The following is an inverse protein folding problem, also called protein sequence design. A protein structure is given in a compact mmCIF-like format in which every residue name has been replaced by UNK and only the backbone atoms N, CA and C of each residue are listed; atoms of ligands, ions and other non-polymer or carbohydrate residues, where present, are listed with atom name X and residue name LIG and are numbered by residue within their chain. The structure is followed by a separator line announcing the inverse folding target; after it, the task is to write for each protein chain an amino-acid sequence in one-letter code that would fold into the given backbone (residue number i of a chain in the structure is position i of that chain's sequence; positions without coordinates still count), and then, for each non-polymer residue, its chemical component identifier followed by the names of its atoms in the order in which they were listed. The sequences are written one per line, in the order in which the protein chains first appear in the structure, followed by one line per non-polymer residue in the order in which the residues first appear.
data_IF_135617089517
#
_entry.id   IF_135617089517
#
_cell.length_a   1.000
_cell.length_b   1.000
_cell.length_c   1.000
_cell.angle_alpha   90.00
_cell.angle_beta   90.00
_cell.angle_gamma   90.00
#
_symmetry.space_group_name_H-M   'P 1'
#
loop_
_entity.id
_entity.type
_entity.pdbx_description
1 polymer ?
#
# COMPACT_ATOMS: atom_id res chain seq x y z
N UNK A 1 -15.32 1.51 -3.78
CA UNK A 1 -14.70 2.79 -3.90
C UNK A 1 -14.33 3.32 -2.60
N UNK A 2 -12.56 3.97 -2.60
CA UNK A 2 -12.22 5.14 -1.69
C UNK A 2 -12.15 6.14 -1.95
N UNK A 3 -12.63 6.58 -1.05
CA UNK A 3 -12.44 8.34 -1.35
C UNK A 3 -11.84 9.50 -0.26
N UNK A 4 -10.92 10.16 -0.34
CA UNK A 4 -10.72 11.00 0.61
C UNK A 4 -10.91 12.43 0.24
N UNK A 5 -11.50 13.27 1.17
CA UNK A 5 -11.88 14.79 1.34
C UNK A 5 -11.23 15.64 1.98
N UNK A 6 -10.41 16.62 1.42
CA UNK A 6 -10.11 17.77 2.01
C UNK A 6 -9.07 17.14 2.87
N UNK A 7 -8.47 16.32 2.76
CA UNK A 7 -7.24 15.64 4.15
C UNK A 7 -6.45 16.72 4.05
N UNK A 8 -6.20 16.84 4.98
CA UNK A 8 -5.31 17.63 5.95
C UNK A 8 -4.06 16.82 6.76
N UNK A 9 -3.37 17.07 6.67
CA UNK A 9 -2.35 16.01 8.12
C UNK A 9 -1.10 16.59 8.24
N UNK A 10 -1.22 17.32 9.57
CA UNK A 10 0.33 18.09 10.29
C UNK A 10 0.58 17.56 11.53
N UNK A 11 2.20 17.87 11.23
CA UNK A 11 3.02 17.16 12.59
C UNK A 11 3.38 18.15 12.95
N UNK A 12 2.99 18.53 13.94
CA UNK A 12 3.46 19.93 14.56
C UNK A 12 3.28 21.35 14.10
N UNK A 13 3.73 22.02 13.75
CA UNK A 13 3.82 23.08 12.55
C UNK A 13 4.00 22.94 10.89
N UNK A 14 4.21 21.93 10.62
CA UNK A 14 4.57 21.27 8.81
C UNK A 14 3.41 20.36 8.42
N UNK A 15 3.06 21.11 7.86
CA UNK A 15 1.86 20.72 7.21
C UNK A 15 2.27 19.63 5.86
N UNK A 16 1.77 18.24 5.86
CA UNK A 16 2.52 17.39 5.21
C UNK A 16 1.51 16.92 4.28
N UNK A 17 0.58 16.86 4.52
CA UNK A 17 -0.84 16.92 3.53
C UNK A 17 -1.63 18.36 3.21
N UNK A 18 -2.16 18.95 2.06
CA UNK A 18 -2.84 19.90 2.18
C UNK A 18 -4.01 19.57 1.25
N UNK A 19 -5.48 19.47 1.85
CA UNK A 19 -6.23 19.52 0.90
C UNK A 19 -6.46 18.91 -0.01
N UNK A 20 -5.94 17.30 0.45
CA UNK A 20 -5.99 16.49 -0.57
C UNK A 20 -7.21 15.74 -0.75
N UNK A 21 -7.84 15.50 -2.36
CA UNK A 21 -9.03 14.81 -2.80
C UNK A 21 -8.73 13.86 -3.58
N UNK A 22 -8.83 13.18 -3.49
CA UNK A 22 -8.62 11.84 -4.36
C UNK A 22 -9.75 10.25 -4.16
N UNK A 23 -9.86 10.13 -5.25
CA UNK A 23 -10.56 8.87 -5.46
C UNK A 23 -9.96 7.59 -6.12
N UNK A 24 -9.99 6.44 -5.51
CA UNK A 24 -9.48 5.10 -6.06
C UNK A 24 -10.66 4.26 -6.44
N UNK A 25 -10.75 3.66 -7.27
CA UNK A 25 -11.77 2.54 -8.17
C UNK A 25 -11.46 1.26 -6.85
N UNK A 26 -12.66 1.15 -7.27
CA UNK A 26 -12.83 -0.42 -6.81
C UNK A 26 -12.28 -1.70 -8.14
N UNK A 27 -11.32 -2.54 -7.66
CA UNK A 27 -11.15 -3.42 -8.56
C UNK A 27 -9.92 -3.25 -9.27
N UNK A 28 -9.51 -2.06 -9.12
CA UNK A 28 -8.77 -1.27 -9.97
C UNK A 28 -7.44 -1.04 -9.06
N UNK A 29 -6.39 -1.17 -9.82
CA UNK A 29 -4.66 -0.75 -9.38
C UNK A 29 -4.57 1.08 -9.38
N UNK A 30 -3.94 1.85 -8.58
CA UNK A 30 -3.73 3.33 -8.80
C UNK A 30 -2.20 2.99 -8.10
N UNK A 31 -1.49 3.75 -9.06
CA UNK A 31 -0.05 4.29 -8.13
C UNK A 31 0.03 5.55 -7.86
N UNK A 32 0.50 5.83 -6.83
CA UNK A 32 0.87 7.10 -5.93
C UNK A 32 2.14 7.00 -6.25
N UNK A 33 2.71 8.01 -7.00
CA UNK A 33 3.80 8.48 -7.46
C UNK A 33 4.52 10.26 -7.02
N UNK A 34 5.63 10.38 -6.64
CA UNK A 34 6.11 11.39 -6.50
C UNK A 34 7.51 11.50 -5.89
N UNK A 35 7.96 12.47 -5.53
CA UNK A 35 9.40 12.60 -5.07
C UNK A 35 9.16 12.00 -3.28
N UNK A 36 10.50 11.99 -2.70
CA UNK A 36 10.83 11.34 -1.25
C UNK A 36 10.40 13.06 -0.79
N UNK A 37 9.19 12.19 0.52
CA UNK A 37 8.87 13.34 1.07
C UNK A 37 7.49 14.31 1.04
N UNK A 38 7.08 14.15 -0.29
CA UNK A 38 6.00 14.40 -1.03
C UNK A 38 4.65 13.73 -0.23
N UNK A 39 4.58 13.10 0.73
CA UNK A 39 3.56 12.64 1.84
C UNK A 39 2.57 12.01 0.73
N UNK A 40 3.34 10.79 0.14
CA UNK A 40 2.96 9.68 0.01
C UNK A 40 2.55 8.39 1.00
N UNK A 41 3.76 7.73 1.64
CA UNK A 41 3.55 7.00 2.87
C UNK A 41 2.36 7.63 3.91
N UNK A 42 2.41 9.16 4.17
CA UNK A 42 1.48 9.81 4.63
C UNK A 42 0.09 9.70 4.29
N UNK A 43 -0.23 9.80 3.08
CA UNK A 43 -1.23 9.73 2.44
C UNK A 43 -2.13 8.03 2.58
N UNK A 44 -1.63 7.22 2.56
CA UNK A 44 -1.38 5.63 2.63
C UNK A 44 -1.50 5.03 4.11
N UNK A 45 -0.92 6.19 5.03
CA UNK A 45 -0.86 5.88 6.67
C UNK A 45 -2.54 6.49 6.97
N UNK A 46 -3.14 7.45 5.89
CA UNK A 46 -4.15 8.50 6.30
C UNK A 46 -5.71 7.51 5.62
N UNK A 47 -4.92 6.98 4.95
CA UNK A 47 -6.12 6.03 4.61
C UNK A 47 -6.89 4.41 5.58
N UNK A 48 -5.78 3.98 5.75
CA UNK A 48 -5.93 3.36 6.69
C UNK A 48 -5.51 3.51 8.51
N UNK A 49 -5.81 4.90 8.67
CA UNK A 49 -6.17 5.72 10.18
C UNK A 49 -4.48 5.19 10.66
N UNK A 50 -3.68 4.55 10.18
CA UNK A 50 -2.32 4.67 10.94
C UNK A 50 -1.81 6.06 11.29
N UNK A 51 -1.73 6.97 10.49
CA UNK A 51 -2.09 7.98 11.02
C UNK A 51 -3.54 9.17 10.41
N UNK A 52 -3.98 9.48 11.65
CA UNK A 52 -5.14 10.38 11.81
C UNK A 52 -4.82 11.76 11.00
N UNK A 53 -5.99 11.71 9.90
CA UNK A 53 -5.71 13.47 9.23
C UNK A 53 -6.00 14.21 10.45
N UNK A 54 -5.69 15.79 10.34
CA UNK A 54 -5.71 16.84 11.17
C UNK A 54 -7.30 17.02 10.84
N UNK A 55 -7.17 17.12 9.19
CA UNK A 55 -8.98 17.49 8.88
C UNK A 55 -9.47 16.81 7.36
N UNK A 56 -10.07 16.78 7.08
CA UNK A 56 -11.43 16.31 5.99
C UNK A 56 -11.61 14.68 6.84
N UNK A 57 -12.12 14.22 5.17
CA UNK A 57 -12.82 13.08 5.50
C UNK A 57 -12.17 11.48 4.86
N UNK A 58 -12.08 10.50 5.05
CA UNK A 58 -11.76 9.03 4.73
C UNK A 58 -13.43 8.43 4.59
N UNK A 59 -13.26 7.54 3.35
CA UNK A 59 -14.94 6.33 3.16
C UNK A 59 -14.12 5.64 2.49
N UNK A 60 -14.24 4.55 2.49
CA UNK A 60 -13.62 3.07 2.24
C UNK A 60 -15.31 2.15 2.27
N UNK A 61 -15.69 2.09 1.01
CA UNK A 61 -17.19 1.44 0.95
C UNK A 61 -18.35 2.32 1.73
N UNK A 62 -19.04 1.30 2.48
CA UNK A 62 -19.69 2.18 3.11
C UNK A 62 -19.56 3.01 4.80
N UNK A 63 -18.38 2.80 4.92
CA UNK A 63 -17.73 3.11 6.09
C UNK A 63 -17.16 4.56 5.95
N UNK A 64 -17.47 5.80 6.18
CA UNK A 64 -16.90 7.32 6.33
C UNK A 64 -16.37 7.40 7.94
N UNK A 65 -15.39 8.56 7.71
CA UNK A 65 -15.05 9.16 9.17
C UNK A 65 -14.79 10.68 8.53
N UNK A 66 -15.32 11.13 9.62
CA UNK A 66 -14.74 12.87 9.57
C UNK A 66 -13.36 13.04 10.45
N UNK A 67 -12.63 14.09 10.19
CA UNK A 67 -11.74 14.83 10.77
C UNK A 67 -11.91 15.72 11.01
N UNK A 68 -11.99 15.88 12.33
CA UNK A 68 -11.65 17.97 12.77
C UNK A 68 -10.55 18.48 13.75
N UNK A 69 -9.85 19.11 13.30
CA UNK A 69 -8.63 20.01 14.22
C UNK A 69 -8.81 19.66 15.79
N UNK A 70 -8.69 19.21 16.63
CA UNK A 70 -8.43 18.93 18.27
C UNK A 70 -9.95 17.61 18.64
N UNK A 71 -10.40 17.31 17.65
CA UNK A 71 -12.10 16.27 17.67
C UNK A 71 -11.03 15.19 18.02
N UNK A 72 -11.55 14.33 18.77
CA UNK A 72 -11.21 12.61 19.04
C UNK A 72 -12.06 11.55 18.01
N UNK A 73 -11.25 11.12 17.49
CA UNK A 73 -12.35 10.22 16.94
C UNK A 73 -12.19 8.84 17.55
N UNK A 74 -13.66 7.73 17.94
CA UNK A 74 -13.89 7.19 18.08
C UNK A 74 -12.96 5.71 17.77
N UNK A 75 -12.29 5.33 19.13
CA UNK A 75 -11.45 3.91 18.68
C UNK A 75 -12.19 2.69 18.18
N UNK A 76 -13.54 2.55 18.40
CA UNK A 76 -14.18 1.51 17.59
C UNK A 76 -14.81 1.85 16.09
N UNK A 77 -14.80 3.16 15.80
CA UNK A 77 -14.95 3.52 14.12
C UNK A 77 -13.39 3.23 13.34
N UNK A 78 -12.60 4.13 13.75
CA UNK A 78 -11.28 3.56 13.77
C UNK A 78 -10.75 2.07 13.27
N UNK A 79 -11.19 0.64 14.03
CA UNK A 79 -11.08 -0.05 13.99
C UNK A 79 -11.98 -0.89 12.76
N UNK A 80 -13.28 -0.43 12.77
CA UNK A 80 -13.69 -0.60 11.90
C UNK A 80 -12.94 -0.21 10.00
N UNK A 81 -12.99 1.00 10.08
CA UNK A 81 -12.13 1.17 9.11
C UNK A 81 -11.19 0.86 8.61
N UNK A 82 -10.07 0.48 9.72
CA UNK A 82 -8.73 -0.45 9.78
C UNK A 82 -9.18 -2.25 9.25
N UNK A 83 -10.08 -2.39 9.28
CA UNK A 83 -10.68 -4.05 9.36
C UNK A 83 -10.90 -4.02 7.18
N UNK A 84 -11.08 -3.11 6.88
CA UNK A 84 -11.11 -2.89 5.10
C UNK A 84 -9.98 -2.45 4.57
N UNK A 85 -8.98 -2.28 5.50
CA UNK A 85 -7.41 -2.43 4.89
C UNK A 85 -6.65 -3.38 5.22
N UNK A 86 -5.79 -4.00 3.91
CA UNK A 86 -4.76 -4.60 4.43
C UNK A 86 -3.36 -3.49 4.30
N UNK A 87 -1.97 -3.63 4.64
CA UNK A 87 -0.96 -2.75 4.42
C UNK A 87 0.33 -4.06 4.79
N UNK A 88 0.72 -3.62 3.33
CA UNK A 88 1.99 -3.39 3.28
C UNK A 88 2.95 -2.91 3.22
N UNK A 89 4.50 -2.92 4.22
CA UNK A 89 5.37 -2.52 4.53
C UNK A 89 6.49 -2.40 4.05
N UNK A 90 7.29 -1.36 3.56
CA UNK A 90 8.66 -0.97 2.91
C UNK A 90 9.66 -2.47 3.63
N UNK A 91 9.59 -2.57 4.26
CA UNK A 91 10.73 -3.09 5.46
C UNK A 91 9.89 -4.31 6.03
N UNK A 92 8.82 -4.77 5.03
CA UNK A 92 8.61 -6.05 5.67
C UNK A 92 7.30 -6.40 6.83
N UNK A 93 7.86 -6.14 8.51
CA UNK A 93 7.15 -5.69 8.96
C UNK A 93 7.18 -7.45 10.05
N UNK A 94 7.38 -8.39 9.62
CA UNK A 94 7.24 -9.30 10.27
C UNK A 94 7.89 -9.72 11.32
N UNK A 95 6.61 -10.61 12.05
CA UNK A 95 7.10 -10.88 13.31
C UNK A 95 8.11 -11.99 13.71
N UNK A 96 9.62 -11.48 13.99
CA UNK A 96 10.28 -12.39 14.01
C UNK A 96 10.30 -13.65 14.66
N UNK A 97 9.57 -13.35 15.90
CA UNK A 97 9.29 -14.74 16.46
C UNK A 97 7.91 -15.64 16.53
N UNK A 98 7.35 -15.45 15.28
CA UNK A 98 6.42 -16.43 14.43
C UNK A 98 6.86 -16.68 13.37
N UNK A 99 6.69 -18.11 12.75
CA UNK A 99 6.83 -18.68 11.40
C UNK A 99 5.91 -17.51 10.64
N UNK A 100 6.39 -17.97 9.10
CA UNK A 100 5.66 -17.33 8.22
C UNK A 100 3.73 -17.26 8.02
N UNK A 101 3.54 -18.84 8.22
CA UNK A 101 2.09 -19.04 8.47
C UNK A 101 1.62 -18.37 9.86
N UNK A 102 2.33 -18.67 10.85
CA UNK A 102 1.80 -18.01 11.63
C UNK A 102 1.65 -16.12 12.01
N UNK A 103 2.54 -15.81 10.65
CA UNK A 103 2.49 -14.29 10.63
C UNK A 103 1.48 -14.37 9.48
N UNK A 104 0.91 -14.67 9.08
CA UNK A 104 -0.43 -14.76 8.12
C UNK A 104 -1.36 -14.95 9.09
N UNK A 105 -1.48 -15.97 9.86
CA UNK A 105 -2.59 -15.96 10.48
C UNK A 105 -3.07 -15.53 11.83
N UNK A 106 -2.20 -14.58 12.28
CA UNK A 106 -1.97 -13.55 13.71
C UNK A 106 -3.26 -12.89 13.83
N UNK A 107 -3.55 -11.97 12.83
CA UNK A 107 -4.71 -11.18 12.46
C UNK A 107 -6.02 -12.24 12.39
N UNK A 108 -6.06 -12.67 11.88
CA UNK A 108 -7.22 -13.79 11.78
C UNK A 108 -7.49 -14.58 13.35
N UNK A 109 -6.61 -14.91 14.35
CA UNK A 109 -6.86 -15.10 15.56
C UNK A 109 -7.10 -14.33 16.47
N UNK A 110 -5.98 -13.26 16.54
CA UNK A 110 -6.13 -12.29 17.68
C UNK A 110 -6.85 -10.87 17.14
N UNK A 111 -7.36 -10.91 16.15
CA UNK A 111 -8.13 -9.71 16.44
C UNK A 111 -9.66 -10.37 15.47
N UNK A 112 -9.41 -11.12 14.69
CA UNK A 112 -10.68 -11.33 13.82
C UNK A 112 -11.02 -13.03 15.02
N UNK A 113 -10.98 -12.90 16.13
CA UNK A 113 -11.49 -14.09 16.89
C UNK A 113 -11.55 -15.51 16.00
N UNK A 114 -10.97 -15.86 15.05
CA UNK A 114 -10.98 -16.71 14.01
C UNK A 114 -10.62 -18.02 15.04
N UNK A 115 -11.27 -19.62 14.54
CA UNK A 115 -10.51 -20.67 15.29
C UNK A 115 -9.50 -20.98 14.71
N UNK A 116 -8.25 -21.38 15.60
CA UNK A 116 -7.19 -21.39 14.94
C UNK A 116 -6.51 -22.41 13.67
N UNK A 117 -7.40 -23.29 13.48
CA UNK A 117 -7.48 -24.37 12.52
C UNK A 117 -8.15 -23.38 11.30
N UNK A 118 -9.18 -22.70 11.42
CA UNK A 118 -9.25 -22.01 10.30
C UNK A 118 -8.82 -21.02 9.70
N UNK A 119 -7.88 -19.95 10.61
CA UNK A 119 -7.22 -19.09 10.71
C UNK A 119 -5.96 -20.02 9.48
N UNK A 120 -5.15 -20.88 10.21
CA UNK A 120 -3.80 -21.69 9.59
C UNK A 120 -4.46 -22.14 8.13
N UNK A 121 -5.49 -23.20 8.22
CA UNK A 121 -6.07 -23.09 6.67
C UNK A 121 -5.83 -21.61 5.73
N UNK A 122 -6.80 -20.69 5.83
CA UNK A 122 -6.79 -19.73 5.17
C UNK A 122 -5.53 -19.09 5.18
N UNK A 123 -4.50 -18.97 5.80
CA UNK A 123 -2.91 -18.72 6.29
C UNK A 123 -1.92 -19.36 5.29
N UNK A 124 -2.23 -21.09 4.61
CA UNK A 124 -1.53 -21.77 4.20
C UNK A 124 -2.02 -21.62 2.32
N UNK A 125 -3.56 -21.36 2.13
CA UNK A 125 -4.21 -20.89 0.46
C UNK A 125 -3.33 -19.61 0.14
N UNK A 126 -3.18 -18.54 1.88
CA UNK A 126 -2.58 -17.29 1.01
C UNK A 126 -1.33 -17.45 0.84
N UNK A 127 -0.25 -18.43 1.53
CA UNK A 127 1.28 -18.75 1.63
C UNK A 127 1.38 -19.71 0.03
N UNK A 128 0.74 -20.27 -0.78
CA UNK A 128 0.39 -20.92 -1.86
C UNK A 128 0.40 -19.96 -2.93
N UNK A 129 -0.63 -19.09 -2.80
CA UNK A 129 -1.17 -17.75 -3.84
C UNK A 129 0.08 -16.85 -4.44
N UNK A 130 0.76 -16.74 -3.03
CA UNK A 130 2.02 -16.17 -3.21
C UNK A 130 3.53 -16.97 -3.41
N UNK A 131 3.22 -18.00 -3.76
CA UNK A 131 4.30 -19.34 -4.26
C UNK A 131 5.31 -19.73 -3.12
N UNK A 132 4.39 -19.60 -1.88
CA UNK A 132 5.55 -19.64 -0.54
C UNK A 132 4.91 -21.22 0.22
N UNK A 133 3.72 -22.16 -0.04
CA UNK A 133 3.71 -22.57 -0.04
C UNK A 133 4.41 -23.72 1.34
N UNK A 134 5.69 -24.39 0.12
CA UNK A 134 6.70 -24.58 0.89
C UNK A 134 7.52 -24.08 2.05
N UNK A 135 7.45 -23.23 2.29
CA UNK A 135 8.07 -22.26 3.34
C UNK A 135 7.08 -21.59 4.44
N UNK A 136 5.92 -22.18 4.45
CA UNK A 136 4.82 -22.04 5.88
C UNK A 136 5.73 -21.96 6.91
N UNK A 137 6.63 -23.15 7.41
CA UNK A 137 6.92 -22.92 8.87
C UNK A 137 8.23 -22.45 8.91
N UNK A 138 8.46 -21.79 7.61
CA UNK A 138 10.15 -21.38 7.75
C UNK A 138 9.79 -19.84 8.79
N UNK A 139 11.28 -19.70 9.73
CA UNK A 139 11.15 -17.99 10.21
C UNK A 139 11.78 -16.79 9.51
N UNK A 140 11.45 -15.58 9.71
CA UNK A 140 11.87 -14.59 8.90
C UNK A 140 13.01 -14.69 8.49
N UNK A 141 13.66 -14.89 9.78
CA UNK A 141 15.50 -14.98 9.62
C UNK A 141 16.09 -15.58 8.39
N UNK A 142 15.62 -16.86 8.03
CA UNK A 142 15.56 -17.90 7.24
C UNK A 142 15.20 -17.64 5.45
N UNK A 143 14.44 -16.46 5.88
CA UNK A 143 13.56 -15.72 4.29
C UNK A 143 14.46 -14.68 3.73
N UNK A 144 14.65 -14.79 2.45
CA UNK A 144 15.00 -14.11 1.50
C UNK A 144 14.15 -12.62 1.28
N UNK A 145 14.44 -11.37 1.48
CA UNK A 145 13.84 -10.44 1.88
C UNK A 145 12.78 -10.59 0.36
N UNK A 146 12.69 -11.16 -1.04
CA UNK A 146 11.63 -11.23 -1.41
C UNK A 146 10.54 -12.01 -0.82
N UNK A 147 11.12 -13.63 -0.11
CA UNK A 147 9.89 -14.20 0.17
C UNK A 147 9.71 -13.41 1.85
N UNK A 148 10.10 -12.57 2.40
CA UNK A 148 9.40 -11.98 3.58
C UNK A 148 8.50 -10.90 2.87
N UNK A 149 9.06 -10.36 1.42
CA UNK A 149 7.48 -9.58 1.13
C UNK A 149 6.62 -10.27 0.69
N UNK A 150 6.50 -11.00 0.61
CA UNK A 150 5.63 -11.97 -0.17
C UNK A 150 4.88 -12.83 1.19
N UNK A 151 5.58 -12.63 2.05
CA UNK A 151 5.02 -12.92 3.34
C UNK A 151 3.56 -12.04 3.85
N UNK A 152 4.97 -10.72 3.60
CA UNK A 152 3.82 -9.93 4.31
C UNK A 152 2.61 -9.57 3.23
N UNK A 153 2.88 -9.36 2.38
CA UNK A 153 1.14 -9.56 1.49
C UNK A 153 0.63 -10.52 1.83
N UNK A 154 0.81 -11.77 2.07
CA UNK A 154 -0.03 -13.08 1.88
C UNK A 154 -0.67 -12.20 3.61
N UNK A 155 -0.42 -12.05 4.57
CA UNK A 155 -0.33 -11.47 5.94
C UNK A 155 -1.50 -10.37 6.05
N UNK A 156 -1.41 -9.17 4.54
CA UNK A 156 -1.78 -8.21 4.12
C UNK A 156 -3.33 -8.66 3.86
N UNK A 157 -3.48 -9.41 3.48
CA UNK A 157 -4.60 -10.47 2.44
C UNK A 157 -5.48 -11.38 3.26
N UNK A 158 -5.00 -11.72 4.50
CA UNK A 158 -5.66 -12.65 5.35
C UNK A 158 -6.79 -11.90 5.72
N UNK A 159 -7.47 -11.20 6.22
CA UNK A 159 -8.58 -10.37 6.62
C UNK A 159 -9.58 -10.63 5.54
N UNK A 160 -9.34 -10.62 4.21
CA UNK A 160 -9.28 -10.01 3.05
C UNK A 160 -9.88 -8.53 3.09
N UNK A 161 -9.28 -7.52 3.23
CA UNK A 161 -9.19 -6.60 2.62
C UNK A 161 -10.31 -5.77 1.16
N UNK A 162 -10.65 -4.78 1.35
CA UNK A 162 -11.49 -3.89 0.75
C UNK A 162 -10.49 -3.37 -0.21
N UNK A 163 -9.13 -3.08 0.21
CA UNK A 163 -8.32 -2.18 -0.29
C UNK A 163 -7.06 -3.26 0.00
N UNK A 164 -5.37 -3.07 -0.69
CA UNK A 164 -4.57 -3.35 -0.44
C UNK A 164 -3.73 -2.34 -0.36
N UNK A 165 -3.06 -1.71 0.68
CA UNK A 165 -1.98 -0.53 0.25
C UNK A 165 -1.06 -0.74 0.46
N UNK A 166 0.05 -0.34 -0.13
CA UNK A 166 1.53 -0.84 -0.73
C UNK A 166 2.30 0.05 -0.68
N UNK A 167 3.23 0.57 0.73
CA UNK A 167 4.02 1.86 0.75
C UNK A 167 5.16 0.69 0.40
N UNK A 168 5.79 1.43 -0.56
CA UNK A 168 7.39 1.28 -1.59
C UNK A 168 7.75 -0.25 -1.37
N UNK A 169 7.13 -1.26 -1.73
CA UNK A 169 6.84 -2.57 -1.82
C UNK A 169 8.02 -3.33 -2.36
N UNK A 170 8.65 -2.61 -2.70
CA UNK A 170 10.25 -3.45 -4.04
C UNK A 170 11.21 -2.77 -2.99
N UNK A 171 11.14 -1.29 -2.97
CA UNK A 171 12.42 -0.45 -3.03
C UNK A 171 13.68 -0.74 -1.54
N UNK A 172 13.45 -2.09 -0.69
CA UNK A 172 14.18 -2.09 0.15
C UNK A 172 14.77 -3.84 -0.70
N UNK A 173 14.52 -4.30 -1.96
CA UNK A 173 14.93 -5.12 -2.65
C UNK A 173 15.73 -5.35 -3.81
N UNK A 174 16.80 -6.36 -4.27
CA UNK A 174 17.40 -6.22 -5.61
C UNK A 174 16.50 -6.32 -6.63
N UNK A 175 16.91 -6.26 -7.69
CA UNK A 175 16.46 -6.47 -8.80
C UNK A 175 15.61 -7.57 -9.32
N UNK A 176 16.39 -8.55 -8.76
CA UNK A 176 15.98 -10.27 -8.98
C UNK A 176 14.35 -10.27 -8.24
N UNK A 177 14.99 -10.24 -6.46
CA UNK A 177 13.88 -10.05 -5.66
C UNK A 177 12.82 -9.49 -5.93
N UNK A 178 12.98 -8.19 -6.22
CA UNK A 178 11.46 -7.01 -7.07
C UNK A 178 10.54 -8.09 -8.27
N UNK A 179 11.47 -8.21 -8.89
CA UNK A 179 10.50 -9.02 -9.99
C UNK A 179 9.50 -10.19 -9.26
N UNK A 180 10.04 -10.66 -8.67
CA UNK A 180 9.22 -11.69 -7.85
C UNK A 180 8.17 -11.46 -7.51
N UNK A 181 8.55 -10.39 -6.18
CA UNK A 181 7.42 -9.46 -5.77
C UNK A 181 6.29 -8.73 -6.79
N UNK A 182 6.79 -8.19 -7.97
CA UNK A 182 6.02 -7.09 -9.14
C UNK A 182 5.38 -8.47 -9.58
N UNK A 183 5.74 -9.87 -9.98
CA UNK A 183 4.50 -10.61 -10.19
C UNK A 183 3.72 -10.82 -9.67
N UNK A 184 3.68 -11.28 -8.08
CA UNK A 184 2.70 -11.58 -6.94
C UNK A 184 1.37 -10.27 -6.89
N UNK A 185 2.14 -9.15 -6.97
CA UNK A 185 1.36 -7.80 -7.35
C UNK A 185 0.34 -7.73 -8.72
N UNK A 186 1.00 -8.42 -9.65
CA UNK A 186 0.49 -8.31 -11.15
C UNK A 186 -0.73 -9.51 -11.04
N UNK A 187 -0.65 -10.34 -10.85
CA UNK A 187 -1.76 -11.17 -10.36
C UNK A 187 -2.53 -10.85 -9.83
N UNK A 188 -2.39 -9.98 -8.31
CA UNK A 188 -3.59 -9.89 -7.53
C UNK A 188 -4.06 -8.80 -8.33
N UNK A 189 -3.35 -7.76 -9.36
CA UNK A 189 -3.88 -6.97 -9.86
C UNK A 189 -5.22 -7.67 -10.94
N UNK A 190 -4.69 -8.44 -11.45
CA UNK A 190 -5.32 -9.13 -12.55
C UNK A 190 -6.85 -9.88 -12.37
N UNK A 191 -6.55 -10.22 -10.51
CA UNK A 191 -7.68 -11.14 -10.27
C UNK A 191 -8.70 -9.85 -9.56
N UNK A 192 -8.79 -8.90 -10.02
CA UNK A 192 -9.48 -7.35 -9.75
C UNK A 192 -9.31 -6.96 -7.88
N UNK A 193 -8.24 -7.65 -7.33
CA UNK A 193 -7.59 -6.70 -6.13
C UNK A 193 -7.56 -5.17 -6.16
N UNK A 194 -8.32 -4.48 -5.40
CA UNK A 194 -8.17 -3.30 -5.59
C UNK A 194 -7.13 -2.40 -4.75
N UNK A 195 -5.79 -2.10 -5.61
CA UNK A 195 -4.73 -1.82 -4.35
C UNK A 195 -4.22 0.09 -4.80
N UNK A 196 -3.65 0.33 -3.63
CA UNK A 196 -2.96 1.34 -4.11
C UNK A 196 -1.58 1.43 -3.31
N UNK A 197 -0.70 1.96 -3.87
CA UNK A 197 0.75 1.61 -4.14
C UNK A 197 1.37 2.55 -4.30
N UNK A 198 1.54 3.07 -3.24
CA UNK A 198 2.72 4.22 -3.56
C UNK A 198 4.68 3.88 -3.79
N UNK A 199 4.75 4.91 -4.67
CA UNK A 199 6.47 4.05 -5.54
C UNK A 199 6.73 5.05 -6.09
N UNK A 200 8.50 4.97 -5.71
CA UNK A 200 9.32 5.99 -7.26
C UNK A 200 9.70 4.56 -8.15
N UNK A 201 8.99 3.40 -7.97
CA UNK A 201 9.56 2.66 -9.70
C UNK A 201 8.03 2.87 -10.04
N UNK A 202 8.71 3.47 -11.23
CA UNK A 202 8.10 3.80 -13.11
C UNK A 202 7.74 2.54 -13.45
N UNK A 203 8.85 1.23 -13.57
CA UNK A 203 8.43 0.41 -14.30
C UNK A 203 7.31 -0.33 -13.46
N UNK A 204 7.28 -0.83 -11.95
CA UNK A 204 6.17 -1.36 -11.08
C UNK A 204 5.00 -0.48 -11.61
N UNK A 205 5.37 1.18 -11.41
CA UNK A 205 3.86 1.41 -11.64
C UNK A 205 3.12 1.24 -13.18
N UNK A 206 3.86 1.28 -14.43
CA UNK A 206 3.42 1.14 -15.67
C UNK A 206 3.01 -0.46 -15.58
N UNK A 207 3.71 -1.04 -15.02
CA UNK A 207 3.26 -2.81 -15.31
C UNK A 207 1.99 -2.92 -14.57
N UNK A 208 1.57 -2.65 -13.26
CA UNK A 208 0.30 -3.10 -12.55
C UNK A 208 -0.44 -2.13 -12.52
N UNK A 209 -0.06 -0.30 -12.39
CA UNK A 209 -1.35 0.31 -12.56
C UNK A 209 -2.27 1.08 -13.98
N UNK A 210 -3.48 1.17 -13.59
CA UNK A 210 -4.74 1.49 -14.15
C UNK A 210 -4.68 3.07 -14.37
N UNK A 211 -4.71 3.52 -12.83
CA UNK A 211 -4.24 4.62 -12.74
C UNK A 211 -3.16 5.17 -12.34
N UNK A 212 -2.69 6.13 -11.88
CA UNK A 212 -1.58 7.19 -11.46
C UNK A 212 -2.18 8.09 -10.70
N UNK A 213 -1.25 8.69 -9.83
CA UNK A 213 -1.43 10.20 -9.11
C UNK A 213 -0.35 10.67 -8.60
N UNK A 214 -0.08 11.76 -9.39
CA UNK A 214 1.28 12.41 -8.78
C UNK A 214 1.03 13.28 -7.72
N UNK A 215 1.54 12.65 -6.27
CA UNK A 215 1.68 13.70 -5.38
C UNK A 215 2.83 14.27 -5.04
N UNK A 216 3.19 15.63 -4.42
CA UNK A 216 3.96 16.45 -4.60
C UNK A 216 3.94 17.40 -3.32
N UNK A 217 4.82 17.96 -2.31
CA UNK A 217 4.39 18.58 -1.49
C UNK A 217 3.03 18.45 -0.79
N UNK A 218 2.87 17.52 -0.55
CA UNK A 218 1.16 17.40 -0.04
C UNK A 218 0.36 17.88 -0.68
N UNK A 219 -0.06 17.90 -1.82
CA UNK A 219 -0.42 18.36 -3.17
C UNK A 219 -0.85 17.26 -3.97
N UNK A 220 -2.17 16.62 -4.31
CA UNK A 220 -2.08 16.17 -6.29
C UNK A 220 -2.27 17.42 -6.97
N UNK A 221 -0.84 16.85 -7.53
CA UNK A 221 -0.70 17.60 -9.19
C UNK A 221 -1.30 16.92 -10.17
N UNK A 222 -1.55 16.21 -10.31
CA UNK A 222 -1.63 15.50 -11.53
C UNK A 222 -2.53 14.21 -11.08
N UNK A 223 -3.64 13.33 -11.81
CA UNK A 223 -4.22 11.81 -11.84
C UNK A 223 -4.45 12.16 -13.34
N UNK A 224 -4.83 10.60 -13.16
CA UNK A 224 -5.28 10.08 -15.02
C UNK A 224 -4.97 8.89 -14.58
N UNK A 225 -5.36 7.82 -16.12
CA UNK A 225 -4.72 7.17 -16.56
C UNK A 225 -3.37 7.03 -16.52
N UNK A 226 -2.47 5.68 -15.81
CA UNK A 226 -1.36 5.86 -15.99
C UNK A 226 -0.25 5.46 -16.83
N UNK A 227 -0.96 5.21 -17.99
CA UNK A 227 -0.29 5.27 -19.62
C UNK A 227 0.10 6.66 -20.13
N UNK A 228 -1.09 7.54 -19.73
CA UNK A 228 -1.03 8.74 -20.20
C UNK A 228 -0.41 9.79 -19.08
N UNK A 229 -0.70 9.55 -18.32
CA UNK A 229 0.32 10.40 -16.91
C UNK A 229 1.86 10.02 -17.12
N UNK A 230 2.35 8.84 -17.73
CA UNK A 230 3.99 8.44 -17.74
C UNK A 230 4.23 8.52 -19.27
N UNK A 231 3.24 8.96 -20.17
CA UNK A 231 3.95 9.18 -21.79
C UNK A 231 3.46 10.57 -22.25
N UNK A 232 2.31 10.85 -21.95
CA UNK A 232 2.13 12.30 -22.13
C UNK A 232 1.70 13.25 -20.73
N UNK A 233 2.31 13.35 -20.26
CA UNK A 233 1.42 14.12 -18.87
C UNK A 233 1.23 15.70 -19.32
N UNK A 234 0.26 16.20 -18.33
CA UNK A 234 -0.11 17.38 -18.77
C UNK A 234 0.25 18.91 -17.83
N UNK A 235 0.85 17.87 -16.92
CA UNK A 235 1.47 19.13 -16.04
C UNK A 235 2.45 19.35 -15.99
N UNK A 236 3.65 20.72 -16.49
CA UNK A 236 5.06 20.89 -16.49
C UNK A 236 5.66 19.87 -15.51
N UNK A 237 4.86 20.52 -14.19
CA UNK A 237 5.58 19.62 -12.67
C UNK A 237 6.08 18.08 -13.19
N UNK A 238 4.55 17.23 -13.38
CA UNK A 238 4.67 16.08 -13.74
C UNK A 238 5.82 15.66 -15.03
N UNK A 239 5.68 16.64 -16.02
CA UNK A 239 6.61 16.57 -16.75
C UNK A 239 7.95 16.17 -16.51
N UNK A 240 8.75 17.17 -15.94
CA UNK A 240 10.16 16.96 -15.10
C UNK A 240 10.10 16.11 -14.72
N UNK A 241 9.09 15.61 -13.79
CA UNK A 241 9.83 14.90 -12.67
C UNK A 241 9.51 13.30 -13.15
N UNK A 242 8.63 13.15 -14.44
CA UNK A 242 9.04 11.61 -14.88
C UNK A 242 10.03 11.94 -15.97
N UNK A 243 10.63 12.96 -16.43
CA UNK A 243 11.75 13.35 -17.02
C UNK A 243 12.97 12.61 -16.36
N UNK A 244 13.07 12.87 -14.90
CA UNK A 244 13.93 12.67 -14.46
C UNK A 244 13.88 11.00 -13.68
N UNK A 245 13.00 10.84 -13.67
CA UNK A 245 12.79 9.51 -13.20
C UNK A 245 13.74 8.37 -14.32
N UNK A 246 13.17 9.01 -15.46
CA UNK A 246 13.99 8.12 -16.57
C UNK A 246 15.13 8.27 -17.10
N UNK A 247 15.82 9.35 -16.78
CA UNK A 247 17.31 10.00 -17.03
C UNK A 247 17.97 9.51 -16.10
N UNK A 248 17.43 8.56 -14.56
CA UNK A 248 18.71 8.21 -13.93
C UNK A 248 18.75 6.95 -14.45
N UNK A 249 20.11 6.31 -14.76
CA UNK A 249 20.71 5.20 -15.33
C UNK A 249 20.67 4.49 -13.44
N UNK A 250 20.16 2.85 -13.93
CA UNK A 250 20.04 2.48 -12.25
C UNK A 250 21.65 2.23 -11.76
N UNK A 251 21.22 2.98 -10.82
CA UNK A 251 22.41 3.29 -9.79
C UNK A 251 22.65 1.99 -8.58
N UNK A 252 22.84 0.72 -9.55
CA UNK A 252 23.13 -0.51 -8.84
C UNK A 252 24.15 -1.33 -10.01
N UNK A 253 24.82 -0.78 -10.67
CA UNK A 253 25.37 -1.44 -11.68
C UNK A 253 26.95 -1.03 -11.25
N UNK A 254 27.42 -1.61 -10.05
CA UNK A 254 28.46 -1.96 -9.79
C UNK A 254 28.61 -2.91 -8.56
#
# INVERSE_FOLDING_TARGET
MIELKQIVKEFGDHTVLDHVDVTFAEGSVTALIGSSGGGKSTLLRCINLLEIPTSGSVRIGDEKLEFHPGAKVGWASVQKLRRQTGMVFQNFQLFPHRTAIDNVAESLVTVLKWPKEKALHRARELLDKVGLAHKADAWPATLSGGQQQRVAIARALAPSPRVLLCDEPTSALDPELAAEVVEVLAQLAREGTTMVIATHDLRLASTIAQEAVFLEAGVVIEKGPSRELFSAPQRQRTQRFIATLLQKPDAHAT
#
